data_IF_579641325301
#
_entry.id   IF_579641325301
#
_cell.length_a   1.000
_cell.length_b   1.000
_cell.length_c   1.000
_cell.angle_alpha   90.00
_cell.angle_beta   90.00
_cell.angle_gamma   90.00
#
_symmetry.space_group_name_H-M   'P 1'
#
loop_
_entity.id
_entity.type
_entity.pdbx_description
1 polymer ?
#
# COMPACT_ATOMS: atom_id res chain seq x y z
N UNK A 1 -63.45 -26.50 33.71
CA UNK A 1 -62.83 -25.40 33.88
C UNK A 1 -61.49 -25.55 32.86
N UNK A 2 -61.10 -24.62 32.20
CA UNK A 2 -60.40 -24.89 30.94
C UNK A 2 -58.48 -24.84 31.68
N UNK A 3 -58.00 -25.19 31.05
CA UNK A 3 -56.23 -25.34 31.11
C UNK A 3 -55.65 -24.72 29.71
N UNK A 4 -55.48 -23.43 29.72
CA UNK A 4 -54.88 -22.86 28.65
C UNK A 4 -53.44 -23.17 28.15
N UNK A 5 -53.19 -23.92 27.04
CA UNK A 5 -52.13 -24.35 26.09
C UNK A 5 -51.29 -22.98 25.91
N UNK A 6 -50.50 -22.39 27.20
CA UNK A 6 -50.08 -21.19 26.52
C UNK A 6 -48.65 -21.43 25.39
N UNK A 7 -48.80 -20.89 24.04
CA UNK A 7 -48.10 -21.04 23.37
C UNK A 7 -46.95 -20.17 23.53
N UNK A 8 -45.61 -20.72 23.96
CA UNK A 8 -44.55 -19.80 23.94
C UNK A 8 -43.78 -19.65 22.62
N UNK A 9 -43.71 -18.19 22.18
CA UNK A 9 -43.38 -17.57 20.92
C UNK A 9 -41.79 -17.92 20.83
N UNK A 10 -41.30 -18.23 19.70
CA UNK A 10 -40.03 -18.42 19.74
C UNK A 10 -39.38 -17.71 18.76
N UNK A 11 -39.23 -16.39 20.05
CA UNK A 11 -38.59 -15.07 19.09
C UNK A 11 -37.12 -15.64 18.89
N UNK A 12 -37.53 -15.38 16.78
CA UNK A 12 -35.68 -15.71 16.96
C UNK A 12 -34.92 -14.05 16.85
N UNK A 13 -34.05 -14.41 17.77
CA UNK A 13 -32.94 -12.99 18.05
C UNK A 13 -32.09 -13.22 16.32
N UNK A 14 -32.57 -12.41 15.56
CA UNK A 14 -31.87 -11.74 14.85
C UNK A 14 -30.46 -11.24 15.11
N UNK A 15 -29.43 -11.87 15.52
CA UNK A 15 -28.47 -11.24 15.87
C UNK A 15 -27.82 -10.28 14.34
N UNK A 16 -28.00 -9.05 14.13
CA UNK A 16 -26.99 -8.43 12.82
C UNK A 16 -25.84 -7.97 13.25
N UNK A 17 -25.27 -9.14 12.48
CA UNK A 17 -23.40 -8.99 12.13
C UNK A 17 -23.89 -7.54 11.89
N UNK A 18 -23.09 -6.70 12.65
CA UNK A 18 -22.40 -5.39 12.27
C UNK A 18 -20.92 -5.45 11.53
N UNK A 19 -21.30 -5.51 10.52
CA UNK A 19 -19.42 -5.23 9.91
C UNK A 19 -19.61 -4.52 10.13
N UNK A 20 -18.23 -3.95 11.13
CA UNK A 20 -17.51 -2.59 11.43
C UNK A 20 -16.69 -2.72 9.78
N UNK A 21 -16.57 -2.08 9.00
CA UNK A 21 -14.89 -1.45 7.95
C UNK A 21 -14.01 -1.01 9.37
N UNK A 22 -13.52 -1.78 9.44
CA UNK A 22 -12.33 -0.67 9.99
C UNK A 22 -11.78 0.26 9.31
N UNK A 23 -12.12 1.09 9.96
CA UNK A 23 -10.83 2.38 9.37
C UNK A 23 -9.99 2.92 9.49
N UNK A 24 -9.05 1.38 9.39
CA UNK A 24 -7.64 1.95 9.09
C UNK A 24 -7.27 1.50 7.44
N UNK A 25 -6.88 2.65 7.35
CA UNK A 25 -6.44 2.55 6.01
C UNK A 25 -5.35 2.16 5.73
N UNK A 26 -5.53 0.75 4.30
CA UNK A 26 -4.36 0.16 4.19
C UNK A 26 -3.45 0.65 3.44
N UNK A 27 -3.47 1.95 3.16
CA UNK A 27 -2.35 2.60 2.66
C UNK A 27 -1.27 3.68 4.09
N UNK A 28 0.03 4.05 3.54
CA UNK A 28 0.62 4.68 4.03
C UNK A 28 1.52 5.69 2.88
N UNK A 29 1.20 7.46 3.31
CA UNK A 29 1.98 7.94 3.03
C UNK A 29 3.57 7.79 3.02
N UNK A 30 4.17 7.90 1.91
CA UNK A 30 5.16 8.07 1.63
C UNK A 30 5.97 9.41 1.21
N UNK A 31 5.24 10.02 0.04
CA UNK A 31 6.19 11.18 -0.28
C UNK A 31 4.79 12.11 -0.79
N UNK A 32 5.09 13.80 -0.87
CA UNK A 32 4.00 14.11 -1.53
C UNK A 32 4.88 15.40 -2.29
N UNK A 33 3.86 15.82 -3.08
CA UNK A 33 4.38 16.58 -4.18
C UNK A 33 3.46 17.99 -4.51
N UNK A 34 3.53 18.71 -4.88
CA UNK A 34 2.45 20.04 -4.96
C UNK A 34 1.52 19.54 -6.14
N UNK A 35 1.49 19.06 -6.69
CA UNK A 35 0.56 18.03 -7.65
C UNK A 35 -0.62 16.52 -7.00
N UNK A 36 -0.03 16.12 -5.73
CA UNK A 36 -0.78 15.41 -5.15
C UNK A 36 0.76 14.42 -4.09
N UNK A 37 -0.21 12.90 -3.48
CA UNK A 37 0.47 12.38 -2.43
C UNK A 37 0.32 11.07 -3.47
N UNK A 38 1.51 10.12 -2.97
CA UNK A 38 2.29 8.92 -2.94
C UNK A 38 1.78 8.37 -1.64
N UNK A 39 0.98 7.20 -2.42
CA UNK A 39 0.70 6.20 -0.85
C UNK A 39 1.01 4.58 -1.22
N UNK A 40 1.84 4.17 -0.31
CA UNK A 40 2.07 2.84 -0.48
C UNK A 40 0.77 1.66 0.26
N UNK A 41 0.83 0.41 -0.48
CA UNK A 41 -0.35 -0.33 0.02
C UNK A 41 0.30 -1.31 0.68
N UNK A 42 -0.04 -1.57 1.93
CA UNK A 42 1.21 -2.23 3.55
C UNK A 42 0.30 -3.55 2.70
N UNK A 43 1.00 -4.37 2.58
CA UNK A 43 1.20 -6.25 2.67
C UNK A 43 1.42 -6.12 0.78
N UNK A 44 1.80 -5.03 0.16
CA UNK A 44 2.04 -5.54 -1.41
C UNK A 44 3.61 -5.79 -1.25
N UNK A 45 4.39 -5.22 -0.53
CA UNK A 45 5.97 -5.23 -0.97
C UNK A 45 6.23 -6.73 -1.01
N UNK A 46 7.04 -6.50 -2.05
CA UNK A 46 8.12 -8.05 -2.45
C UNK A 46 9.46 -7.89 -2.75
N UNK A 47 10.23 -8.36 -2.18
CA UNK A 47 11.82 -8.53 -3.22
C UNK A 47 11.71 -10.01 -3.46
N UNK A 48 12.37 -9.82 -4.58
CA UNK A 48 12.24 -10.89 -5.53
C UNK A 48 13.39 -10.93 -6.91
N UNK A 49 14.74 -11.69 -6.82
CA UNK A 49 15.68 -11.92 -7.46
C UNK A 49 16.22 -10.25 -7.41
N UNK A 50 16.74 -9.52 -6.26
CA UNK A 50 17.70 -7.88 -6.35
C UNK A 50 16.25 -6.76 -6.87
N UNK A 51 15.27 -7.20 -7.08
CA UNK A 51 14.46 -6.31 -7.50
C UNK A 51 12.89 -6.25 -6.68
N UNK A 52 13.10 -4.71 -5.52
CA UNK A 52 12.42 -4.71 -4.59
C UNK A 52 10.68 -4.07 -5.69
N UNK A 53 9.41 -4.59 -4.94
CA UNK A 53 8.55 -4.00 -5.71
C UNK A 53 7.21 -3.72 -4.68
N UNK A 54 6.48 -2.71 -4.98
CA UNK A 54 5.04 -2.74 -4.35
C UNK A 54 4.15 -1.93 -4.83
N UNK A 55 2.82 -1.97 -4.52
CA UNK A 55 1.70 -1.16 -5.28
C UNK A 55 2.03 0.33 -4.18
N UNK A 56 1.78 1.29 -5.28
CA UNK A 56 1.50 2.70 -5.03
C UNK A 56 0.40 3.32 -5.38
N UNK A 57 0.00 4.05 -4.94
CA UNK A 57 -1.43 5.46 -4.92
C UNK A 57 -0.77 6.85 -5.19
N UNK A 58 -1.22 7.25 -6.51
CA UNK A 58 -1.26 8.62 -6.62
C UNK A 58 -2.34 8.93 -6.48
N UNK A 59 -2.24 9.90 -5.44
CA UNK A 59 -3.74 10.47 -5.53
C UNK A 59 -3.29 12.29 -5.78
N UNK A 60 -3.75 13.03 -7.07
CA UNK A 60 -3.79 14.26 -7.81
C UNK A 60 -4.81 15.29 -6.28
N UNK A 61 -4.35 16.41 -6.35
CA UNK A 61 -5.22 17.56 -5.67
C UNK A 61 -6.93 17.45 -6.25
N UNK A 62 -6.80 17.70 -7.28
CA UNK A 62 -8.42 17.01 -7.81
C UNK A 62 -8.94 15.88 -7.62
N UNK A 63 -8.42 14.74 -6.38
CA UNK A 63 -9.13 13.57 -6.04
C UNK A 63 -8.98 12.76 -7.23
N UNK A 64 -8.36 13.06 -8.40
CA UNK A 64 -8.15 11.75 -9.27
C UNK A 64 -7.37 10.56 -8.66
N UNK A 65 -6.96 9.05 -8.68
CA UNK A 65 -6.44 8.54 -8.13
C UNK A 65 -5.86 7.39 -9.20
N UNK A 66 -4.70 7.19 -9.33
CA UNK A 66 -4.08 6.40 -10.04
C UNK A 66 -2.92 5.66 -9.27
N UNK A 67 -2.91 3.81 -10.23
CA UNK A 67 -2.21 3.11 -8.89
C UNK A 67 -1.37 2.41 -10.22
N UNK A 68 -0.23 2.48 -9.66
CA UNK A 68 1.36 2.09 -10.06
C UNK A 68 1.98 0.70 -9.57
N UNK A 69 2.62 -0.08 -9.64
CA UNK A 69 3.59 -0.89 -9.64
C UNK A 69 4.91 -0.36 -9.71
N UNK A 70 5.48 0.04 -8.47
CA UNK A 70 6.95 0.82 -8.12
C UNK A 70 7.90 -0.24 -8.12
N UNK A 71 9.05 -0.43 -8.99
CA UNK A 71 10.31 -1.13 -8.43
C UNK A 71 11.81 -0.41 -8.64
N UNK A 72 12.29 -0.59 -7.65
CA UNK A 72 13.56 -0.36 -7.50
C UNK A 72 15.09 -1.42 -7.34
N UNK A 73 15.71 -1.41 -8.07
CA UNK A 73 16.75 -2.82 -8.08
C UNK A 73 17.29 -2.71 -6.28
N UNK A 74 18.15 -3.83 -6.38
CA UNK A 74 19.04 -4.09 -5.04
C UNK A 74 19.96 -2.97 -5.00
N UNK A 75 20.62 -3.02 -5.80
CA UNK A 75 21.92 -2.44 -6.30
C UNK A 75 21.78 -0.54 -6.98
N UNK A 76 21.22 -0.20 -6.55
CA UNK A 76 20.34 1.03 -6.76
C UNK A 76 20.41 1.64 -5.23
N UNK A 77 19.44 1.04 -4.50
CA UNK A 77 19.72 1.09 -2.87
C UNK A 77 21.05 1.13 -2.38
N UNK A 78 21.62 -0.02 -2.63
CA UNK A 78 23.40 0.09 -2.32
C UNK A 78 24.17 1.17 -2.70
N UNK A 79 23.81 1.88 -3.62
CA UNK A 79 24.54 2.45 -4.10
C UNK A 79 23.76 4.13 -3.80
N UNK A 80 22.87 4.44 -3.50
CA UNK A 80 22.36 5.56 -3.26
C UNK A 80 21.41 6.26 -4.08
N UNK A 81 21.91 5.91 -5.54
CA UNK A 81 21.36 6.59 -6.37
C UNK A 81 20.59 5.11 -7.21
N UNK A 82 20.09 5.92 -8.53
CA UNK A 82 19.70 4.86 -9.91
C UNK A 82 17.72 5.38 -10.19
N UNK A 83 17.37 4.53 -10.23
CA UNK A 83 16.01 4.83 -10.76
C UNK A 83 15.14 3.86 -10.32
N UNK A 84 13.86 4.28 -9.77
CA UNK A 84 12.50 4.11 -9.39
C UNK A 84 11.64 3.74 -10.81
N UNK A 85 11.30 2.79 -11.08
CA UNK A 85 10.29 2.37 -12.32
C UNK A 85 9.22 1.63 -12.13
N UNK A 86 7.96 2.91 -12.56
CA UNK A 86 6.58 2.64 -12.69
C UNK A 86 5.64 1.72 -13.75
N UNK A 87 5.46 1.40 -13.59
CA UNK A 87 4.59 -0.25 -14.25
C UNK A 87 2.75 0.35 -14.03
N UNK A 88 2.39 0.93 -14.99
CA UNK A 88 0.86 0.53 -15.55
C UNK A 88 0.15 -1.16 -14.37
N UNK A 89 -1.09 -1.09 -14.29
CA UNK A 89 -1.40 -2.06 -13.11
C UNK A 89 -1.50 -3.70 -14.49
N UNK A 90 -1.98 -3.51 -16.21
CA UNK A 90 -1.17 -4.31 -17.29
C UNK A 90 0.18 -4.48 -17.30
N UNK A 91 0.98 -3.87 -15.93
CA UNK A 91 2.69 -4.21 -16.40
C UNK A 91 2.79 -3.46 -17.20
N UNK A 92 2.53 -2.92 -17.98
CA UNK A 92 3.30 -1.65 -19.26
C UNK A 92 3.87 -0.83 -18.44
N UNK A 93 5.16 -0.33 -18.75
CA UNK A 93 6.09 1.06 -18.25
C UNK A 93 5.10 2.47 -18.21
N UNK A 94 4.82 2.77 -17.43
CA UNK A 94 4.52 4.10 -17.06
C UNK A 94 5.74 5.66 -17.69
N UNK A 95 6.46 5.23 -16.65
CA UNK A 95 7.74 6.42 -16.68
C UNK A 95 8.68 5.98 -15.40
N UNK A 96 9.95 6.32 -15.41
CA UNK A 96 11.14 6.25 -14.28
C UNK A 96 10.84 7.85 -13.44
N UNK A 97 11.27 7.52 -11.82
CA UNK A 97 11.84 8.61 -11.36
C UNK A 97 13.10 8.50 -11.27
N UNK A 98 13.95 9.53 -11.42
CA UNK A 98 15.23 9.58 -10.26
C UNK A 98 15.44 9.02 -8.78
N UNK A 99 15.95 8.42 -8.57
CA UNK A 99 16.53 7.72 -7.48
C UNK A 99 17.81 8.73 -6.90
N UNK A 100 17.52 9.44 -5.89
CA UNK A 100 19.15 9.85 -4.93
C UNK A 100 18.82 9.56 -3.50
N UNK A 101 19.29 9.23 -2.48
CA UNK A 101 18.83 8.69 -1.84
C UNK A 101 19.21 10.20 -0.71
N UNK A 102 18.31 10.36 0.22
CA UNK A 102 17.82 11.24 0.70
C UNK A 102 18.30 13.03 -0.16
N UNK A 103 17.26 12.75 -1.37
CA UNK A 103 16.94 13.64 -2.07
C UNK A 103 15.58 14.57 -1.88
N UNK A 104 15.19 15.34 -3.02
CA UNK A 104 13.85 16.15 -2.84
C UNK A 104 12.89 16.21 -3.92
N UNK A 105 13.24 15.05 -4.45
CA UNK A 105 12.68 14.73 -5.69
C UNK A 105 11.10 13.51 -4.94
N UNK A 106 10.09 13.55 -5.73
CA UNK A 106 9.37 12.21 -5.84
C UNK A 106 9.91 10.75 -5.83
N UNK A 107 10.86 10.84 -6.63
CA UNK A 107 11.51 9.38 -6.76
C UNK A 107 12.45 9.24 -5.59
N UNK A 108 12.93 10.08 -5.19
CA UNK A 108 13.89 10.00 -3.83
C UNK A 108 13.23 9.46 -2.76
N UNK A 109 12.54 10.06 -2.69
CA UNK A 109 11.29 9.94 -1.32
C UNK A 109 10.75 8.66 -1.37
N UNK A 110 10.46 7.80 -2.39
CA UNK A 110 9.74 6.28 -2.82
C UNK A 110 10.45 5.72 -2.81
N UNK A 111 11.89 6.09 -3.61
CA UNK A 111 12.92 4.90 -3.64
C UNK A 111 13.58 5.02 -1.59
N UNK A 112 13.57 5.71 -0.85
CA UNK A 112 14.00 6.16 0.63
C UNK A 112 13.09 5.14 0.89
N UNK A 113 12.28 4.70 0.56
CA UNK A 113 11.13 4.54 1.40
C UNK A 113 11.04 2.41 1.41
N UNK A 114 11.32 2.15 -0.47
CA UNK A 114 11.37 1.07 -0.31
C UNK A 114 12.73 0.58 -0.28
N UNK A 115 13.76 1.59 -0.03
CA UNK A 115 15.31 0.73 0.59
C UNK A 115 15.10 0.72 1.89
N UNK A 116 14.67 1.30 2.65
CA UNK A 116 14.41 1.49 3.86
C UNK A 116 13.50 0.02 4.31
N UNK A 117 12.20 -0.37 3.72
CA UNK A 117 11.98 -1.32 3.80
C UNK A 117 12.16 -2.42 3.74
N UNK A 118 13.39 -2.61 2.52
CA UNK A 118 14.67 -3.44 1.97
C UNK A 118 15.30 -4.17 3.13
N UNK A 119 15.51 -3.16 4.07
CA UNK A 119 16.75 -3.25 4.55
C UNK A 119 16.18 -3.53 6.14
N UNK A 120 15.23 -3.29 6.40
CA UNK A 120 14.04 -3.79 7.56
C UNK A 120 13.53 -5.05 7.64
N UNK A 121 13.42 -5.49 6.07
CA UNK A 121 12.89 -7.15 5.90
C UNK A 121 14.25 -8.05 5.87
N UNK A 122 15.39 -7.30 5.53
CA UNK A 122 16.17 -8.33 5.41
C UNK A 122 17.25 -8.72 7.15
N UNK A 123 16.70 -7.83 7.91
CA UNK A 123 17.49 -7.69 8.99
C UNK A 123 16.52 -8.54 9.70
N UNK A 124 15.04 -8.85 9.72
CA UNK A 124 14.43 -10.11 10.33
C UNK A 124 14.35 -11.45 9.74
N UNK A 125 15.06 -11.78 8.76
CA UNK A 125 15.33 -12.79 8.50
C UNK A 125 16.91 -13.32 8.90
N UNK A 126 17.63 -12.63 9.66
CA UNK A 126 18.90 -12.80 10.15
C UNK A 126 18.68 -13.30 11.73
#
# INVERSE_FOLDING_TARGET
>A
MAKKIALLGFSALFVASVAFAETSSNWVEVTNADLGIFSIKKGTFRNVKGVSSALFMYQTKDKKVEYYKATIKDVDCENGYGEVKFFNMDGRFAFNGDYVADGNSVGAGIGDFMCAVRSASNSNKS
#
